data_IF_423425062607
#
_entry.id   IF_423425062607
#
_cell.length_a   1.000
_cell.length_b   1.000
_cell.length_c   1.000
_cell.angle_alpha   90.00
_cell.angle_beta   90.00
_cell.angle_gamma   90.00
#
_symmetry.space_group_name_H-M   'P 1'
#
loop_
_entity.id
_entity.type
_entity.pdbx_description
1 polymer ?
#
# COMPACT_ATOMS: atom_id res chain seq x y z
N UNK A 1 -3.38 7.82 -2.97
CA UNK A 1 -3.16 6.31 -2.87
C UNK A 1 -4.61 5.83 -2.09
N UNK A 2 -4.72 4.96 -1.50
CA UNK A 2 -5.99 4.26 -0.37
C UNK A 2 -5.05 4.36 0.93
N UNK A 3 -5.62 4.53 2.10
CA UNK A 3 -5.21 3.89 2.96
C UNK A 3 -6.23 3.38 3.67
N UNK A 4 -5.54 1.45 4.16
CA UNK A 4 -6.71 1.03 4.54
C UNK A 4 -6.13 0.06 5.46
N UNK A 5 -6.26 0.64 6.62
CA UNK A 5 -6.12 -0.26 8.33
C UNK A 5 -6.68 -1.81 8.13
N UNK A 6 -7.16 -2.24 6.77
CA UNK A 6 -8.13 -3.62 7.01
C UNK A 6 -6.94 -4.17 6.07
N UNK A 7 -6.05 -3.39 5.02
CA UNK A 7 -4.75 -4.93 4.17
C UNK A 7 -3.85 -4.98 5.61
N UNK A 8 -2.95 -5.84 5.15
CA UNK A 8 -2.31 -6.33 6.08
C UNK A 8 -0.91 -5.62 5.82
N UNK A 9 -0.57 -5.22 4.09
CA UNK A 9 0.34 -5.33 3.76
C UNK A 9 0.23 -3.91 2.96
N UNK A 10 1.06 -3.39 2.05
CA UNK A 10 0.88 -2.28 0.99
C UNK A 10 1.13 -3.08 -0.62
N UNK A 11 0.01 -2.71 -1.07
CA UNK A 11 -0.16 -3.14 -2.55
C UNK A 11 -0.01 -1.73 -3.34
N UNK A 12 0.54 -2.61 -4.61
CA UNK A 12 0.43 -1.49 -6.28
C UNK A 12 0.56 -1.62 -6.98
N UNK A 13 -0.51 -1.25 -8.04
CA UNK A 13 -0.81 -1.38 -9.54
C UNK A 13 0.23 -1.72 -10.19
N UNK A 14 -0.05 -3.12 -10.84
CA UNK A 14 1.30 -3.86 -12.13
C UNK A 14 1.44 -2.44 -12.94
N UNK A 15 0.26 -2.26 -13.48
CA UNK A 15 0.12 -1.24 -14.81
C UNK A 15 1.01 0.29 -14.31
N UNK A 16 0.27 0.62 -13.44
CA UNK A 16 1.33 1.97 -12.64
C UNK A 16 2.78 1.56 -12.25
N UNK A 17 2.69 0.91 -11.61
CA UNK A 17 4.28 0.25 -11.68
C UNK A 17 5.24 0.31 -12.81
N UNK A 18 4.80 -0.05 -13.86
CA UNK A 18 5.17 0.04 -15.09
C UNK A 18 5.56 1.22 -15.82
N UNK A 19 4.13 1.98 -15.79
CA UNK A 19 4.24 3.48 -16.07
C UNK A 19 5.30 4.08 -15.66
N UNK A 20 5.17 3.85 -14.71
CA UNK A 20 6.47 4.73 -13.79
C UNK A 20 8.36 3.90 -13.87
N UNK A 21 7.72 3.21 -14.93
CA UNK A 21 9.29 2.48 -14.99
C UNK A 21 10.09 1.84 -13.70
N UNK A 22 8.65 1.01 -12.73
CA UNK A 22 9.15 0.28 -11.60
C UNK A 22 10.31 -1.10 -12.13
N UNK A 23 11.00 -1.28 -11.81
CA UNK A 23 11.40 -2.83 -12.15
C UNK A 23 10.85 -3.88 -11.44
N UNK A 24 9.92 -4.70 -12.38
CA UNK A 24 9.34 -5.47 -11.82
C UNK A 24 10.04 -7.09 -11.73
N UNK A 25 10.10 -7.94 -10.58
CA UNK A 25 10.76 -9.39 -10.73
C UNK A 25 9.27 -9.73 -10.22
N UNK A 26 9.36 -11.09 -10.92
CA UNK A 26 7.99 -12.04 -10.49
C UNK A 26 9.07 -13.11 -9.22
N UNK A 27 8.40 -13.14 -7.83
CA UNK A 27 8.78 -13.71 -6.59
C UNK A 27 8.94 -15.38 -7.21
N UNK A 28 9.98 -16.37 -6.87
CA UNK A 28 9.92 -17.30 -7.52
C UNK A 28 8.69 -18.20 -6.73
N UNK A 29 8.38 -17.61 -5.24
CA UNK A 29 6.96 -18.49 -4.63
C UNK A 29 6.03 -17.20 -4.59
N UNK A 30 4.99 -17.03 -5.19
CA UNK A 30 3.87 -16.17 -4.63
C UNK A 30 3.44 -15.69 -3.32
N UNK A 31 3.38 -14.58 -2.66
CA UNK A 31 2.49 -14.56 -1.58
C UNK A 31 0.94 -14.56 -1.83
N UNK A 32 0.57 -15.56 -1.47
CA UNK A 32 -1.17 -15.45 -1.86
C UNK A 32 -1.46 -14.74 -0.91
N UNK A 33 -2.36 -13.28 -1.13
CA UNK A 33 -3.10 -12.02 -0.97
C UNK A 33 -4.46 -12.62 -0.52
N UNK A 34 -5.39 -12.74 0.66
CA UNK A 34 -6.88 -13.74 0.82
C UNK A 34 -7.44 -12.29 0.67
N UNK A 35 -8.82 -12.32 0.50
CA UNK A 35 -10.00 -11.36 0.98
C UNK A 35 -9.81 -11.84 2.34
N UNK A 36 -11.03 -10.70 3.07
CA UNK A 36 -11.26 -10.83 4.57
C UNK A 36 -12.48 -11.56 4.47
N UNK A 37 -13.07 -12.42 3.60
CA UNK A 37 -13.70 -13.72 3.46
C UNK A 37 -13.12 -14.91 3.57
N UNK A 38 -11.65 -14.80 3.57
CA UNK A 38 -10.37 -16.15 3.33
C UNK A 38 -10.62 -16.51 1.63
N UNK A 39 -11.02 -15.90 0.86
CA UNK A 39 -11.19 -16.27 0.11
C UNK A 39 -9.78 -15.97 -1.02
N UNK A 40 -8.94 -16.60 -2.68
CA UNK A 40 -7.58 -15.87 -2.44
C UNK A 40 -8.35 -14.84 -3.42
N UNK A 41 -7.21 -13.25 -2.88
CA UNK A 41 -7.52 -12.56 -4.01
C UNK A 41 -7.30 -13.01 -5.63
N UNK A 42 -8.51 -13.08 -6.23
CA UNK A 42 -8.26 -13.40 -7.97
C UNK A 42 -7.68 -12.31 -8.95
N UNK A 43 -7.40 -10.57 -8.50
CA UNK A 43 -7.31 -9.72 -8.80
C UNK A 43 -6.23 -8.62 -8.34
N UNK A 44 -5.62 -8.89 -7.67
CA UNK A 44 -4.47 -8.42 -6.63
C UNK A 44 -3.61 -7.21 -7.96
N UNK A 45 -3.85 -7.67 -9.08
CA UNK A 45 -2.83 -7.01 -10.02
C UNK A 45 -3.89 -5.53 -10.78
N UNK A 46 -5.38 -5.95 -10.12
CA UNK A 46 -5.84 -4.80 -10.79
C UNK A 46 -6.60 -3.98 -9.54
N UNK A 47 -6.01 -3.22 -8.80
CA UNK A 47 -6.44 -1.83 -8.31
C UNK A 47 -7.07 -1.19 -8.47
N UNK A 48 -7.78 -1.67 -9.93
CA UNK A 48 -8.84 -0.64 -10.18
C UNK A 48 -8.12 0.98 -10.47
N UNK A 49 -9.11 2.08 -9.84
CA UNK A 49 -8.87 3.18 -10.09
C UNK A 49 -7.28 4.09 -8.95
N UNK A 50 -6.82 3.06 -7.80
CA UNK A 50 -6.44 2.87 -7.08
C UNK A 50 -5.00 2.78 -7.15
N UNK A 51 -4.10 3.88 -7.60
CA UNK A 51 -2.92 2.81 -7.39
C UNK A 51 -1.83 2.55 -7.13
N UNK A 52 -1.87 2.54 -5.47
CA UNK A 52 -1.38 2.19 -4.33
C UNK A 52 -1.83 2.34 -3.09
N UNK A 53 -1.99 1.05 -2.64
CA UNK A 53 -2.82 0.87 -1.09
C UNK A 53 -1.89 0.79 -0.01
N UNK A 54 -2.13 1.52 0.88
CA UNK A 54 -0.96 1.99 2.22
C UNK A 54 -1.67 1.18 3.14
N UNK A 55 -1.24 -0.65 3.26
CA UNK A 55 -1.99 -1.05 4.91
C UNK A 55 -1.39 -0.85 6.04
N UNK A 56 -1.15 -1.97 7.09
CA UNK A 56 -1.49 -2.25 8.26
C UNK A 56 -0.13 -1.52 8.71
N UNK A 57 0.90 -2.41 7.71
CA UNK A 57 2.64 -2.56 8.05
C UNK A 57 3.42 -0.70 8.09
N UNK A 58 2.46 0.14 6.92
CA UNK A 58 2.85 1.28 6.75
C UNK A 58 2.47 2.54 7.78
N UNK A 59 0.92 2.40 7.87
CA UNK A 59 0.63 3.02 8.85
C UNK A 59 1.08 3.11 10.32
N UNK A 60 1.39 1.45 10.91
CA UNK A 60 1.87 1.41 12.21
C UNK A 60 3.46 1.85 11.98
N UNK A 61 4.31 2.01 10.89
CA UNK A 61 5.69 2.51 10.69
C UNK A 61 5.61 4.10 10.93
N UNK A 62 4.51 4.48 9.97
CA UNK A 62 4.64 6.38 10.05
C UNK A 62 3.89 6.89 10.95
N UNK A 63 3.14 6.14 11.58
CA UNK A 63 2.19 6.74 12.76
C UNK A 63 1.27 7.93 12.07
N UNK A 64 0.96 7.84 10.97
CA UNK A 64 0.44 9.43 10.18
C UNK A 64 -0.30 10.33 11.20
N UNK A 65 -0.65 11.62 11.68
CA UNK A 65 -2.08 12.50 11.87
C UNK A 65 -2.39 12.79 10.76
N UNK A 66 -3.86 12.18 10.76
CA UNK A 66 -5.29 12.25 9.74
C UNK A 66 -6.09 13.10 10.64
N UNK A 67 -6.22 13.93 9.67
CA UNK A 67 -7.44 14.89 9.36
C UNK A 67 -8.32 14.25 8.64
N UNK A 68 -9.11 13.75 9.10
CA UNK A 68 -10.37 13.04 9.05
C UNK A 68 -12.21 14.00 8.55
N UNK A 69 -11.85 15.17 8.91
CA UNK A 69 -13.04 16.17 8.09
C UNK A 69 -12.19 16.74 6.85
N UNK A 70 -10.92 17.24 6.66
CA UNK A 70 -10.39 17.55 5.66
C UNK A 70 -9.69 16.53 4.71
N UNK A 71 -9.27 15.35 4.98
CA UNK A 71 -8.32 14.81 4.40
C UNK A 71 -6.90 14.50 4.52
N UNK A 72 -6.74 15.22 5.13
CA UNK A 72 -5.17 15.72 5.06
C UNK A 72 -4.10 14.59 5.94
N UNK A 73 -3.15 14.15 5.56
CA UNK A 73 -2.12 12.66 6.33
C UNK A 73 -0.97 14.06 7.10
N UNK A 74 -0.65 13.78 7.57
CA UNK A 74 0.77 14.11 8.14
C UNK A 74 1.60 13.26 8.79
N UNK A 75 2.95 13.13 7.98
CA UNK A 75 3.98 12.10 9.08
C UNK A 75 4.50 13.34 9.64
N UNK A 76 4.15 13.49 10.63
CA UNK A 76 4.86 14.31 11.98
C UNK A 76 5.42 13.21 12.66
N UNK A 77 5.13 11.77 12.65
CA UNK A 77 5.93 10.87 13.87
C UNK A 77 6.77 9.71 12.42
N UNK A 78 7.37 10.60 11.64
CA UNK A 78 8.06 9.95 10.57
C UNK A 78 9.13 8.90 11.08
N UNK A 79 9.69 8.16 11.19
CA UNK A 79 11.13 7.60 11.47
C UNK A 79 12.17 8.34 10.71
N UNK A 80 13.36 8.26 11.33
CA UNK A 80 14.76 9.12 10.67
C UNK A 80 14.87 8.51 9.98
N UNK A 81 14.53 7.16 9.08
CA UNK A 81 14.95 7.57 7.67
C UNK A 81 14.47 7.56 6.82
N UNK A 82 13.08 8.23 6.63
CA UNK A 82 12.53 8.66 6.04
C UNK A 82 12.81 10.38 5.34
N UNK A 83 13.41 10.79 6.27
CA UNK A 83 14.24 11.92 5.84
C UNK A 83 15.22 11.88 4.95
N UNK A 84 16.25 10.69 4.66
CA UNK A 84 17.56 10.33 4.36
C UNK A 84 16.71 10.31 2.54
N UNK A 85 15.74 10.71 1.97
CA UNK A 85 15.10 10.36 0.45
C UNK A 85 15.36 11.96 -0.13
#
# INVERSE_FOLDING_TARGET
ALLDSGATGCFVDKSWALDRRLQLSKLMKPVPVLNVDGTRNQEVTCLGKVPLILGHDWLKKHNPDIDWTTGDVKLSCCPPECKSL
#
